data_IF_408426932497
#
_entry.id   IF_408426932497
#
_cell.length_a   1.000
_cell.length_b   1.000
_cell.length_c   1.000
_cell.angle_alpha   90.00
_cell.angle_beta   90.00
_cell.angle_gamma   90.00
#
_symmetry.space_group_name_H-M   'P 1'
#
loop_
_entity.id
_entity.type
_entity.pdbx_description
1 polymer ?
#
# COMPACT_ATOMS: atom_id res chain seq x y z
N UNK A 1 -11.41 -21.76 22.33
CA UNK A 1 -12.37 -21.49 20.85
C UNK A 1 -11.57 -21.85 19.79
N UNK A 2 -9.96 -22.09 19.82
CA UNK A 2 -8.99 -22.28 18.95
C UNK A 2 -9.41 -22.72 17.51
N UNK A 3 -10.52 -23.81 17.74
CA UNK A 3 -11.14 -24.80 16.69
C UNK A 3 -12.47 -24.19 16.23
N UNK A 4 -13.39 -22.97 16.93
CA UNK A 4 -14.16 -22.44 16.57
C UNK A 4 -14.32 -21.44 15.40
N UNK A 5 -13.29 -21.35 14.05
CA UNK A 5 -13.60 -20.36 13.34
C UNK A 5 -14.73 -19.40 13.48
N UNK A 6 -15.74 -19.64 13.42
CA UNK A 6 -16.29 -19.19 13.19
C UNK A 6 -16.75 -17.77 14.10
N UNK A 7 -16.20 -18.12 15.36
CA UNK A 7 -15.79 -17.27 16.39
C UNK A 7 -14.63 -16.10 16.44
N UNK A 8 -13.68 -16.87 15.87
CA UNK A 8 -12.60 -16.29 15.81
C UNK A 8 -12.60 -15.13 14.06
N UNK A 9 -13.59 -15.43 13.30
CA UNK A 9 -13.90 -14.47 11.89
C UNK A 9 -14.41 -13.35 12.33
N UNK A 10 -15.30 -13.18 13.52
CA UNK A 10 -15.92 -11.54 14.00
C UNK A 10 -14.87 -10.74 14.55
N UNK A 11 -13.51 -11.16 14.46
CA UNK A 11 -12.34 -10.46 15.09
C UNK A 11 -11.47 -10.12 14.83
N UNK A 12 -11.55 -10.77 12.88
CA UNK A 12 -10.36 -10.77 12.14
C UNK A 12 -10.53 -9.08 12.03
N UNK A 13 -11.81 -8.62 11.74
CA UNK A 13 -11.58 -7.33 10.41
C UNK A 13 -11.19 -5.98 12.36
N UNK A 14 -10.67 -6.51 13.15
CA UNK A 14 -9.72 -5.28 14.42
C UNK A 14 -8.23 -5.93 14.31
N UNK A 15 -7.79 -6.91 13.82
CA UNK A 15 -6.85 -7.46 13.27
C UNK A 15 -6.00 -6.92 12.26
N UNK A 16 -6.80 -7.21 11.46
CA UNK A 16 -6.24 -7.49 9.80
C UNK A 16 -6.66 -5.92 9.16
N UNK A 17 -6.61 -5.27 8.41
CA UNK A 17 -7.06 -4.36 7.43
C UNK A 17 -8.26 -4.52 6.59
N UNK A 18 -7.96 -5.34 5.93
CA UNK A 18 -8.74 -6.41 4.50
C UNK A 18 -8.98 -7.88 4.82
N UNK A 19 -8.68 -8.25 6.22
CA UNK A 19 -9.25 -9.55 6.18
C UNK A 19 -10.62 -9.43 7.02
N UNK A 20 -11.89 -9.64 6.22
CA UNK A 20 -12.82 -9.89 7.03
C UNK A 20 -13.67 -11.41 7.48
N UNK A 21 -12.90 -12.37 6.41
CA UNK A 21 -13.12 -13.66 6.18
C UNK A 21 -12.15 -14.48 6.50
N UNK A 22 -12.66 -15.74 6.99
CA UNK A 22 -11.68 -17.22 6.07
C UNK A 22 -12.74 -17.67 4.71
N UNK A 23 -11.74 -18.09 4.00
CA UNK A 23 -12.48 -19.08 3.17
C UNK A 23 -12.33 -20.15 3.26
N UNK A 24 -12.85 -21.31 3.63
CA UNK A 24 -12.88 -22.53 4.06
C UNK A 24 -12.82 -23.45 2.95
N UNK A 25 -12.20 -24.24 2.79
CA UNK A 25 -12.95 -26.01 2.31
C UNK A 25 -13.69 -26.66 2.70
N UNK A 26 -14.72 -27.47 1.67
CA UNK A 26 -15.99 -27.92 1.75
C UNK A 26 -15.83 -28.73 3.59
N UNK A 27 -14.71 -29.14 4.07
CA UNK A 27 -14.79 -29.76 4.91
C UNK A 27 -14.61 -28.64 6.39
N UNK A 28 -14.33 -27.39 6.29
CA UNK A 28 -14.08 -26.55 7.12
C UNK A 28 -12.96 -26.91 8.11
N UNK A 29 -12.23 -27.47 7.35
CA UNK A 29 -10.92 -28.04 7.91
C UNK A 29 -9.31 -27.41 7.68
N UNK A 30 -9.44 -26.98 6.29
CA UNK A 30 -8.43 -26.05 6.04
C UNK A 30 -8.89 -24.75 5.31
N UNK A 31 -8.41 -23.68 5.60
CA UNK A 31 -7.71 -22.26 5.24
C UNK A 31 -7.34 -21.94 3.75
N UNK A 32 -8.19 -22.15 2.89
CA UNK A 32 -7.95 -21.78 1.32
C UNK A 32 -7.55 -20.86 1.16
N UNK A 33 -7.98 -18.88 1.66
CA UNK A 33 -7.59 -18.26 1.37
C UNK A 33 -8.83 -17.25 2.44
N UNK A 34 -8.84 -15.77 2.03
CA UNK A 34 -9.32 -14.77 2.95
C UNK A 34 -9.92 -13.86 2.18
N UNK A 35 -11.15 -13.28 2.38
CA UNK A 35 -12.12 -12.29 2.11
C UNK A 35 -12.30 -11.11 2.64
N UNK A 36 -12.45 -10.01 2.10
CA UNK A 36 -12.61 -8.12 1.92
C UNK A 36 -13.63 -8.58 3.00
N UNK A 37 -13.82 -7.01 2.98
CA UNK A 37 -15.48 -6.65 3.70
C UNK A 37 -16.22 -6.44 2.69
N UNK A 38 -16.28 -6.56 1.22
CA UNK A 38 -16.14 -6.02 0.03
C UNK A 38 -16.50 -7.24 -0.99
N UNK A 39 -15.89 -8.50 -0.11
CA UNK A 39 -16.03 -9.98 -0.88
C UNK A 39 -15.05 -9.98 -2.18
N UNK A 40 -14.11 -8.94 -2.62
CA UNK A 40 -13.01 -9.40 -2.76
C UNK A 40 -12.50 -10.49 -2.31
N UNK A 41 -11.88 -11.45 -2.85
CA UNK A 41 -11.32 -12.92 -2.48
C UNK A 41 -9.82 -13.45 -2.65
N UNK A 42 -8.72 -13.79 -2.24
CA UNK A 42 -7.53 -13.64 -1.76
C UNK A 42 -7.57 -15.15 -1.74
N UNK A 43 -7.34 -16.39 -3.10
CA UNK A 43 -6.99 -17.42 -2.86
C UNK A 43 -5.26 -17.73 -2.77
N UNK A 44 -5.26 -18.79 -1.45
CA UNK A 44 -3.97 -18.97 -1.37
C UNK A 44 -2.86 -19.65 -2.38
N UNK A 45 -2.06 -20.15 -2.59
CA UNK A 45 -1.39 -20.94 -3.16
C UNK A 45 -1.26 -22.49 -3.02
N UNK A 46 -1.13 -22.32 -1.12
CA UNK A 46 -1.03 -23.28 -0.55
C UNK A 46 -1.83 -23.18 0.75
N UNK A 47 -3.04 -24.17 0.43
CA UNK A 47 -3.93 -23.83 2.10
C UNK A 47 -3.31 -24.57 3.27
N UNK A 48 -3.90 -23.89 4.85
CA UNK A 48 -3.91 -24.04 5.57
C UNK A 48 -4.35 -25.29 6.25
N UNK A 49 -3.99 -26.28 6.78
CA UNK A 49 -4.43 -26.73 7.61
C UNK A 49 -4.91 -26.37 9.16
N UNK A 50 -5.75 -25.94 9.36
CA UNK A 50 -6.43 -25.67 10.78
C UNK A 50 -5.93 -26.51 12.03
N UNK A 51 -5.98 -28.20 11.71
CA UNK A 51 -5.53 -29.03 13.08
C UNK A 51 -3.97 -29.32 13.24
N UNK A 52 -3.13 -28.68 11.90
CA UNK A 52 -2.09 -28.69 12.10
C UNK A 52 -1.06 -27.83 13.39
N UNK A 53 -1.97 -26.14 13.42
CA UNK A 53 -1.65 -25.54 14.27
C UNK A 53 -2.29 -26.01 15.62
N UNK A 54 -1.31 -25.58 16.63
CA UNK A 54 -1.01 -25.67 18.11
C UNK A 54 -2.05 -25.16 18.91
N UNK A 55 -1.86 -24.05 18.00
CA UNK A 55 -2.89 -22.85 18.77
C UNK A 55 -3.28 -22.00 17.81
N UNK A 56 -4.17 -20.75 18.42
CA UNK A 56 -4.89 -19.72 17.54
C UNK A 56 -3.64 -18.77 16.94
N UNK A 57 -2.55 -18.11 17.75
CA UNK A 57 -1.90 -17.22 17.50
C UNK A 57 -0.63 -17.70 16.20
N UNK A 58 -0.04 -19.15 16.05
CA UNK A 58 -0.13 -19.93 15.46
C UNK A 58 -0.49 -19.92 14.05
N UNK A 59 -1.75 -20.34 13.67
CA UNK A 59 -2.74 -20.48 13.39
C UNK A 59 -2.81 -18.65 11.85
N UNK A 60 -3.13 -17.15 12.87
CA UNK A 60 -2.83 -16.51 12.63
C UNK A 60 -1.98 -15.59 12.01
N UNK A 61 -0.09 -15.75 12.60
CA UNK A 61 0.70 -15.97 12.14
C UNK A 61 0.89 -16.40 10.52
N UNK A 62 0.36 -17.85 10.53
CA UNK A 62 0.45 -18.58 9.58
C UNK A 62 -0.10 -18.19 8.49
N UNK A 63 -1.25 -17.92 8.35
CA UNK A 63 -2.13 -16.78 7.56
C UNK A 63 -1.55 -15.68 7.42
N UNK A 64 -1.17 -14.87 7.98
CA UNK A 64 -0.41 -13.40 8.03
C UNK A 64 0.78 -13.94 6.97
N UNK A 65 1.63 -14.67 7.17
CA UNK A 65 2.85 -14.99 6.61
C UNK A 65 2.43 -15.45 4.92
N UNK A 66 1.24 -16.11 5.32
CA UNK A 66 0.81 -17.14 3.41
C UNK A 66 0.29 -15.64 2.62
N UNK A 67 -0.54 -14.56 3.14
CA UNK A 67 -0.92 -13.90 2.63
C UNK A 67 0.11 -12.83 2.24
N UNK A 68 0.99 -12.47 2.79
CA UNK A 68 1.81 -11.91 2.34
C UNK A 68 3.31 -12.04 0.92
N UNK A 69 3.24 -14.00 1.32
CA UNK A 69 3.98 -14.55 0.32
C UNK A 69 2.93 -14.69 -0.95
N UNK A 70 1.22 -14.94 -0.75
CA UNK A 70 0.45 -14.87 -1.90
C UNK A 70 0.84 -14.02 -2.77
N UNK A 71 0.40 -12.51 -1.81
CA UNK A 71 0.34 -11.50 -2.60
C UNK A 71 1.98 -11.15 -3.37
N UNK A 72 3.30 -11.72 -3.28
CA UNK A 72 4.09 -10.70 -3.73
C UNK A 72 4.10 -12.18 -4.62
N UNK A 73 3.73 -13.08 -5.01
CA UNK A 73 3.73 -13.74 -6.06
C UNK A 73 2.30 -13.71 -6.71
N UNK A 74 1.30 -13.17 -6.52
CA UNK A 74 0.54 -12.47 -7.39
C UNK A 74 0.83 -11.13 -8.12
N UNK A 75 1.44 -10.69 -7.64
CA UNK A 75 2.37 -9.00 -8.27
C UNK A 75 3.02 -9.59 -9.12
N UNK A 76 4.01 -10.37 -8.89
CA UNK A 76 5.09 -10.93 -10.29
C UNK A 76 4.15 -11.43 -11.49
N UNK A 77 3.13 -12.54 -11.44
CA UNK A 77 2.12 -12.90 -12.16
C UNK A 77 1.47 -12.02 -13.08
N UNK A 78 1.11 -10.73 -12.36
CA UNK A 78 0.43 -9.57 -12.46
C UNK A 78 1.13 -8.85 -13.29
N UNK A 79 1.99 -8.48 -12.94
CA UNK A 79 2.97 -7.62 -13.63
C UNK A 79 3.90 -8.04 -14.63
N UNK A 80 4.22 -9.22 -14.90
CA UNK A 80 4.64 -10.19 -15.76
C UNK A 80 3.70 -10.04 -16.89
N UNK A 81 2.27 -10.69 -16.64
CA UNK A 81 1.16 -10.75 -17.44
C UNK A 81 0.26 -9.06 -18.19
N UNK A 82 0.75 -7.99 -17.31
CA UNK A 82 0.72 -6.79 -17.70
C UNK A 82 1.40 -5.85 -18.80
N UNK A 83 2.72 -6.91 -18.12
CA UNK A 83 3.95 -6.09 -19.32
C UNK A 83 4.20 -6.72 -20.89
N UNK A 84 3.33 -8.10 -20.49
CA UNK A 84 3.26 -8.83 -22.19
C UNK A 84 2.06 -8.26 -22.84
N UNK A 85 1.21 -7.76 -22.30
CA UNK A 85 -0.19 -7.15 -22.72
C UNK A 85 0.09 -5.76 -23.07
N UNK A 86 0.77 -4.94 -22.24
CA UNK A 86 1.71 -3.39 -22.67
C UNK A 86 2.10 -3.23 -24.05
N UNK A 87 3.00 -4.62 -24.56
CA UNK A 87 3.91 -4.53 -25.30
C UNK A 87 2.92 -4.83 -26.58
N UNK A 88 1.96 -5.57 -26.46
CA UNK A 88 0.71 -6.35 -27.69
C UNK A 88 -0.46 -4.81 -27.65
N UNK A 89 -0.65 -5.19 -28.98
CA UNK A 89 -3.03 -4.10 -28.97
C UNK A 89 -3.51 -4.68 -27.97
N UNK A 90 -3.59 -4.34 -26.81
CA UNK A 90 -4.53 -4.53 -25.93
C UNK A 90 -6.35 -5.03 -26.26
N UNK A 91 -6.93 -6.06 -25.71
CA UNK A 91 -7.74 -6.72 -26.80
C UNK A 91 -8.91 -6.03 -25.29
N UNK A 92 -9.87 -5.08 -25.56
CA UNK A 92 -11.30 -5.77 -24.21
C UNK A 92 -10.86 -6.86 -23.46
N UNK A 93 -11.57 -7.43 -24.19
CA UNK A 93 -11.37 -8.99 -22.93
C UNK A 93 -10.53 -9.00 -22.42
N UNK A 94 -9.37 -9.30 -23.07
CA UNK A 94 -8.34 -9.71 -22.62
C UNK A 94 -7.33 -9.09 -21.40
N UNK A 95 -7.84 -7.38 -21.13
CA UNK A 95 -7.52 -6.39 -19.84
C UNK A 95 -9.10 -6.84 -19.12
N UNK A 96 -10.03 -6.75 -19.29
CA UNK A 96 -11.35 -7.16 -18.44
C UNK A 96 -10.71 -8.86 -17.72
N UNK A 97 -10.42 -9.70 -18.15
CA UNK A 97 -9.84 -10.99 -17.90
C UNK A 97 -8.62 -10.83 -16.96
N UNK A 98 -8.02 -10.21 -16.72
CA UNK A 98 -6.59 -10.33 -16.30
C UNK A 98 -7.21 -8.58 -14.92
N UNK A 99 -8.02 -8.15 -15.26
CA UNK A 99 -8.89 -7.24 -13.98
C UNK A 99 -9.79 -7.89 -13.09
N UNK A 100 -10.53 -9.27 -13.44
CA UNK A 100 -11.22 -10.31 -12.89
C UNK A 100 -9.73 -11.43 -11.80
N UNK A 101 -8.81 -11.39 -12.36
CA UNK A 101 -7.86 -12.52 -12.21
C UNK A 101 -6.91 -11.84 -10.66
N UNK A 102 -6.85 -10.79 -10.37
CA UNK A 102 -6.12 -10.42 -9.53
C UNK A 102 -6.56 -9.46 -8.74
N UNK A 103 -6.07 -9.50 -7.64
CA UNK A 103 -6.79 -7.98 -6.35
C UNK A 103 -6.70 -6.87 -6.52
N UNK A 104 -7.94 -6.07 -6.52
CA UNK A 104 -7.45 -4.65 -6.69
C UNK A 104 -6.07 -3.81 -6.45
N UNK A 105 -5.75 -4.13 -5.31
CA UNK A 105 -4.35 -3.47 -4.73
C UNK A 105 -3.21 -3.83 -5.69
N UNK A 106 -3.47 -5.29 -6.24
CA UNK A 106 -2.34 -5.82 -6.76
C UNK A 106 -2.25 -5.26 -8.06
N UNK A 107 -3.62 -4.97 -8.93
CA UNK A 107 -3.73 -4.40 -10.31
C UNK A 107 -3.36 -3.35 -10.40
N UNK A 108 -3.58 -2.42 -9.54
CA UNK A 108 -2.93 -1.04 -9.54
C UNK A 108 -1.65 -0.75 -9.14
N UNK A 109 -1.01 -1.49 -8.44
CA UNK A 109 0.32 -1.62 -8.04
C UNK A 109 1.22 -2.09 -9.22
N UNK A 110 0.58 -2.77 -10.19
CA UNK A 110 1.13 -3.78 -11.12
C UNK A 110 1.15 -2.31 -12.42
N UNK A 111 0.09 -1.71 -12.53
CA UNK A 111 -0.02 -0.58 -13.73
C UNK A 111 0.76 0.60 -13.34
N UNK A 112 0.95 0.42 -11.79
CA UNK A 112 1.76 1.77 -11.46
C UNK A 112 3.69 1.42 -11.60
N UNK A 113 3.81 0.16 -11.89
CA UNK A 113 5.11 -0.41 -11.86
C UNK A 113 5.34 -0.10 -13.65
N UNK A 114 4.45 -0.92 -14.48
CA UNK A 114 4.48 -0.83 -15.90
C UNK A 114 4.89 0.67 -15.67
N UNK A 115 3.81 1.75 -15.78
CA UNK A 115 3.99 2.92 -16.34
C UNK A 115 4.96 3.92 -15.50
N UNK A 116 5.66 3.39 -14.31
CA UNK A 116 6.75 3.83 -14.23
C UNK A 116 8.06 3.76 -14.94
N UNK A 117 8.14 2.44 -15.11
CA UNK A 117 9.48 1.67 -16.16
C UNK A 117 9.35 2.29 -17.85
N UNK A 118 8.05 2.29 -18.13
CA UNK A 118 7.49 2.81 -19.48
C UNK A 118 8.34 4.36 -19.33
N UNK A 119 8.32 5.20 -18.47
CA UNK A 119 8.34 6.16 -18.88
C UNK A 119 9.88 6.65 -18.25
N UNK A 120 10.44 5.58 -17.40
CA UNK A 120 11.68 6.36 -17.07
C UNK A 120 12.73 5.72 -18.16
N UNK A 121 12.41 4.44 -19.19
CA UNK A 121 13.09 3.58 -20.35
C UNK A 121 12.87 5.21 -21.10
N UNK A 122 12.29 5.79 -21.34
CA UNK A 122 11.80 6.65 -22.24
C UNK A 122 12.75 8.11 -22.03
N UNK A 123 12.68 8.59 -20.64
CA UNK A 123 13.66 9.81 -19.80
C UNK A 123 14.77 9.17 -19.97
N UNK A 124 15.19 7.91 -19.64
CA UNK A 124 16.58 7.37 -19.68
C UNK A 124 17.51 6.90 -21.25
N UNK A 125 16.70 7.12 -22.29
CA UNK A 125 17.11 6.65 -23.38
C UNK A 125 18.33 7.99 -23.87
N UNK A 126 19.22 7.86 -24.74
CA UNK A 126 19.77 8.48 -25.40
C UNK A 126 19.37 9.65 -26.66
N UNK A 127 18.44 9.25 -26.74
CA UNK A 127 17.15 9.84 -28.05
C UNK A 127 17.32 11.39 -27.96
N UNK A 128 16.76 12.18 -28.63
CA UNK A 128 16.95 13.73 -29.12
C UNK A 128 15.82 13.68 -28.01
N UNK A 129 15.48 15.13 -27.58
CA UNK A 129 14.12 15.92 -26.82
C UNK A 129 13.34 15.40 -27.83
N UNK A 130 12.94 15.81 -29.02
CA UNK A 130 11.83 15.19 -30.06
C UNK A 130 11.25 14.20 -30.10
N UNK A 131 12.17 12.49 -30.27
CA UNK A 131 12.65 11.67 -30.12
C UNK A 131 11.42 11.04 -28.82
N UNK A 132 11.96 11.35 -27.76
CA UNK A 132 11.43 11.06 -26.43
C UNK A 132 10.03 11.74 -25.90
N UNK A 133 9.68 12.78 -26.92
CA UNK A 133 8.30 13.60 -26.84
C UNK A 133 7.38 12.24 -27.60
N UNK A 134 7.56 12.20 -28.74
CA UNK A 134 7.13 11.11 -29.75
C UNK A 134 6.90 9.82 -28.52
N UNK A 135 7.84 9.27 -28.10
CA UNK A 135 8.02 8.32 -27.27
C UNK A 135 6.59 8.44 -26.11
N UNK A 136 7.24 9.34 -25.52
CA UNK A 136 5.97 9.46 -24.49
C UNK A 136 4.62 9.74 -24.73
N UNK A 137 4.24 10.14 -25.91
CA UNK A 137 2.79 10.37 -26.59
C UNK A 137 2.37 8.42 -26.85
N UNK A 138 3.58 7.99 -27.31
CA UNK A 138 3.06 6.57 -27.26
C UNK A 138 2.33 6.18 -26.16
N UNK A 139 3.51 6.17 -24.92
CA UNK A 139 2.61 6.12 -23.75
C UNK A 139 1.54 6.88 -23.31
N UNK A 140 1.02 8.10 -23.13
CA UNK A 140 0.27 8.33 -23.32
C UNK A 140 -0.93 7.79 -23.68
N UNK A 141 -0.87 7.53 -24.92
CA UNK A 141 -2.23 6.90 -25.67
C UNK A 141 -2.57 5.54 -25.20
N UNK A 142 -1.47 5.01 -24.91
CA UNK A 142 -1.96 3.62 -24.16
C UNK A 142 -2.97 3.68 -22.90
N UNK A 143 -2.35 4.92 -21.70
CA UNK A 143 -2.87 4.94 -20.69
C UNK A 143 -4.54 5.50 -21.33
N UNK A 144 -4.85 6.71 -22.23
CA UNK A 144 -5.69 7.33 -23.06
C UNK A 144 -6.72 6.15 -23.34
N UNK A 145 -6.32 5.17 -24.68
CA UNK A 145 -6.92 4.06 -24.76
C UNK A 145 -7.58 3.14 -23.54
N UNK A 146 -7.12 2.81 -22.54
CA UNK A 146 -7.17 2.11 -21.29
C UNK A 146 -8.90 3.10 -20.46
N UNK A 147 -8.06 4.24 -20.16
CA UNK A 147 -9.30 5.11 -19.93
C UNK A 147 -10.46 5.00 -20.98
N UNK A 148 -10.70 4.94 -22.13
CA UNK A 148 -11.59 4.89 -23.00
C UNK A 148 -12.31 3.51 -23.11
N UNK A 149 -12.28 2.54 -22.91
CA UNK A 149 -12.45 1.25 -22.86
C UNK A 149 -13.20 0.90 -21.31
N UNK A 150 -12.30 1.22 -19.99
CA UNK A 150 -13.14 1.22 -18.80
C UNK A 150 -14.29 1.82 -18.46
N UNK A 151 -14.83 2.56 -19.20
CA UNK A 151 -16.63 2.97 -18.58
C UNK A 151 -17.31 2.20 -19.60
N UNK A 152 -16.72 1.89 -20.89
CA UNK A 152 -17.44 0.71 -21.35
C UNK A 152 -17.44 -0.55 -21.25
N UNK A 153 -16.59 -1.12 -20.60
CA UNK A 153 -16.70 -2.47 -19.57
C UNK A 153 -17.65 -2.25 -18.53
N UNK A 154 -17.44 -1.35 -17.51
CA UNK A 154 -17.91 -1.24 -16.69
C UNK A 154 -20.11 -1.04 -16.63
N UNK A 155 -20.19 -0.76 -18.10
CA UNK A 155 -21.52 -0.51 -18.09
C UNK A 155 -21.92 -2.21 -18.64
N UNK A 156 -21.24 -2.26 -19.48
CA UNK A 156 -21.47 -3.98 -19.58
C UNK A 156 -21.26 -5.28 -18.43
N UNK A 157 -20.82 -5.20 -17.24
CA UNK A 157 -20.21 -6.18 -16.23
C UNK A 157 -21.16 -5.87 -15.62
N UNK A 158 -21.99 -6.64 -14.73
CA UNK A 158 -22.84 -6.53 -13.82
C UNK A 158 -22.30 -6.88 -12.42
N UNK A 159 -21.02 -8.11 -12.28
CA UNK A 159 -20.24 -8.04 -11.11
C UNK A 159 -20.11 -6.43 -10.21
N UNK A 160 -20.36 -6.26 -9.06
CA UNK A 160 -20.13 -4.63 -8.72
C UNK A 160 -19.14 -4.79 -7.93
N UNK A 161 -18.11 -5.68 -7.38
CA UNK A 161 -17.03 -5.65 -6.98
C UNK A 161 -15.96 -5.14 -7.70
N UNK A 162 -16.30 -5.76 -8.86
CA UNK A 162 -15.08 -5.53 -10.41
C UNK A 162 -15.13 -4.00 -10.85
N UNK A 163 -16.73 -4.33 -10.87
CA UNK A 163 -16.91 -2.32 -11.32
C UNK A 163 -15.86 -1.55 -10.43
N UNK A 164 -16.17 -1.20 -9.20
CA UNK A 164 -15.72 -0.77 -8.04
C UNK A 164 -13.74 -0.52 -8.11
N UNK A 165 -13.27 -2.17 -8.72
CA UNK A 165 -11.80 -2.28 -9.10
C UNK A 165 -11.67 -1.34 -10.23
N UNK A 166 -12.53 -1.15 -11.03
CA UNK A 166 -12.27 -0.66 -12.78
C UNK A 166 -12.71 1.25 -12.04
N UNK A 167 -13.24 1.61 -11.45
CA UNK A 167 -13.64 2.66 -10.93
C UNK A 167 -12.09 3.31 -10.22
N UNK A 168 -11.72 2.79 -9.18
CA UNK A 168 -10.24 2.95 -8.80
C UNK A 168 -9.23 2.62 -9.90
N UNK A 169 -9.14 1.81 -10.25
CA UNK A 169 -8.23 1.80 -11.72
C UNK A 169 -8.49 3.13 -12.41
N UNK A 170 -9.60 3.79 -12.94
CA UNK A 170 -9.23 4.93 -13.61
C UNK A 170 -8.88 5.87 -12.69
N UNK A 171 -9.37 6.11 -11.43
CA UNK A 171 -8.69 7.25 -10.35
C UNK A 171 -6.86 7.37 -10.60
N UNK A 172 -6.65 6.23 -10.67
CA UNK A 172 -4.76 6.16 -11.01
C UNK A 172 -4.86 6.45 -12.32
N UNK A 173 -5.59 5.98 -13.55
CA UNK A 173 -5.23 5.77 -14.50
C UNK A 173 -5.00 7.54 -14.91
N UNK A 174 -5.96 8.47 -14.80
CA UNK A 174 -6.23 9.48 -14.93
C UNK A 174 -4.99 10.04 -14.82
N UNK A 175 -4.55 9.96 -13.19
CA UNK A 175 -3.66 10.72 -12.61
C UNK A 175 -2.14 10.64 -13.28
N UNK A 176 -2.12 9.04 -13.71
CA UNK A 176 -1.08 8.68 -14.48
C UNK A 176 -0.39 9.53 -15.93
N UNK A 177 -1.62 9.89 -16.66
CA UNK A 177 -2.55 10.35 -17.81
C UNK A 177 -1.87 11.86 -17.59
N UNK A 178 -2.40 12.28 -16.52
CA UNK A 178 -2.05 14.10 -15.85
C UNK A 178 -0.50 14.33 -16.06
N UNK A 179 -0.10 13.40 -15.24
CA UNK A 179 1.72 13.46 -14.89
C UNK A 179 2.51 13.39 -16.20
N UNK A 180 1.89 12.29 -17.04
CA UNK A 180 2.96 12.24 -18.37
C UNK A 180 2.74 13.35 -19.48
N UNK A 181 1.58 14.09 -19.03
CA UNK A 181 0.76 15.30 -20.11
C UNK A 181 2.12 16.55 -19.35
N UNK A 182 2.12 16.51 -18.09
CA UNK A 182 2.90 17.46 -17.27
C UNK A 182 4.53 17.55 -18.27
N UNK A 183 4.65 15.67 -17.95
CA UNK A 183 6.24 15.67 -18.80
C UNK A 183 6.83 16.41 -20.06
N UNK A 184 6.08 15.76 -20.93
CA UNK A 184 5.46 16.55 -22.41
C UNK A 184 5.64 17.85 -22.76
N UNK A 185 4.68 18.45 -21.75
CA UNK A 185 4.86 20.00 -21.49
C UNK A 185 6.07 20.90 -21.33
N UNK A 186 6.49 20.02 -20.45
CA UNK A 186 7.61 20.86 -19.51
C UNK A 186 8.98 20.71 -20.68
N UNK A 187 8.79 19.74 -21.20
CA UNK A 187 10.40 19.12 -22.15
C UNK A 187 11.78 19.15 -21.54
N UNK A 188 11.70 18.48 -20.50
CA UNK A 188 12.93 18.66 -19.61
C UNK A 188 12.57 17.25 -19.35
N UNK A 189 13.27 16.20 -20.03
CA UNK A 189 12.89 15.00 -20.14
C UNK A 189 14.58 14.29 -20.11
N UNK A 190 14.47 14.20 -18.18
CA UNK A 190 16.07 13.44 -17.70
C UNK A 190 15.33 12.86 -16.50
N UNK A 191 15.72 11.90 -16.31
CA UNK A 191 15.33 11.22 -15.32
C UNK A 191 15.40 11.69 -13.65
N UNK A 192 16.41 12.39 -13.80
CA UNK A 192 16.43 13.02 -12.70
C UNK A 192 16.10 14.36 -12.39
N UNK A 193 15.49 14.52 -13.32
CA UNK A 193 13.85 15.77 -13.28
C UNK A 193 13.13 15.82 -11.76
N UNK A 194 13.37 16.48 -11.43
CA UNK A 194 12.93 16.72 -9.47
C UNK A 194 11.07 16.94 -10.16
N UNK A 195 10.14 16.73 -10.97
CA UNK A 195 9.33 16.52 -11.81
C UNK A 195 8.89 15.37 -11.53
N UNK A 196 9.52 14.47 -11.72
CA UNK A 196 9.22 13.19 -11.96
C UNK A 196 9.74 12.51 -10.68
N UNK A 197 10.83 12.50 -10.60
CA UNK A 197 11.00 12.38 -8.74
C UNK A 197 10.48 12.85 -7.53
N UNK A 198 9.69 13.81 -7.79
CA UNK A 198 8.55 14.36 -7.00
C UNK A 198 7.27 13.39 -6.96
N UNK A 199 7.60 12.66 -7.96
CA UNK A 199 6.26 11.40 -8.34
C UNK A 199 6.73 10.09 -7.54
N UNK A 200 5.45 9.65 -6.30
CA UNK A 200 5.42 8.54 -6.05
C UNK A 200 6.10 7.28 -7.03
N UNK A 201 6.66 6.64 -7.04
CA UNK A 201 7.43 5.86 -8.30
C UNK A 201 7.74 4.35 -7.79
N UNK A 202 7.06 3.34 -8.46
CA UNK A 202 6.51 1.99 -7.75
C UNK A 202 7.97 1.06 -8.89
N UNK A 203 8.54 0.26 -8.23
CA UNK A 203 9.49 -0.46 -9.44
C UNK A 203 9.56 -1.72 -8.73
N UNK A 204 9.51 -2.80 -9.94
CA UNK A 204 9.88 -4.35 -9.49
C UNK A 204 10.61 -4.92 -9.96
N UNK A 205 11.68 -5.80 -9.38
CA UNK A 205 12.77 -6.73 -9.69
C UNK A 205 12.25 -7.81 -9.77
N UNK A 206 12.71 -8.62 -10.56
CA UNK A 206 12.94 -10.24 -10.57
C UNK A 206 13.61 -11.30 -9.74
N UNK A 207 14.80 -10.30 -9.94
CA UNK A 207 15.76 -10.95 -9.22
C UNK A 207 15.97 -10.73 -7.71
N UNK A 208 15.15 -9.80 -7.19
CA UNK A 208 14.60 -9.56 -6.12
C UNK A 208 13.94 -10.20 -5.76
N UNK A 209 12.70 -11.26 -6.40
CA UNK A 209 11.72 -11.83 -5.84
C UNK A 209 12.56 -12.97 -5.82
N UNK A 210 13.07 -13.62 -6.54
CA UNK A 210 13.84 -15.00 -6.26
C UNK A 210 14.42 -14.77 -4.96
N UNK A 211 15.25 -13.77 -4.56
CA UNK A 211 16.08 -13.62 -3.17
C UNK A 211 15.46 -13.17 -2.06
N UNK A 212 14.09 -12.73 -2.08
CA UNK A 212 13.77 -11.84 -1.57
C UNK A 212 12.10 -11.90 -1.66
N UNK A 213 11.03 -12.57 -1.95
CA UNK A 213 9.61 -12.11 -2.34
C UNK A 213 8.69 -10.78 -1.68
N UNK A 214 9.02 -10.83 -0.52
CA UNK A 214 8.40 -9.45 0.18
C UNK A 214 9.16 -8.07 -0.06
N UNK A 215 10.88 -8.26 -0.54
CA UNK A 215 11.86 -7.19 -0.88
C UNK A 215 11.73 -6.88 -2.96
N UNK A 216 11.16 -7.54 -3.35
CA UNK A 216 10.50 -7.53 -5.05
C UNK A 216 10.18 -6.36 -5.53
N UNK A 217 9.25 -5.34 -4.85
CA UNK A 217 8.79 -4.04 -4.81
C UNK A 217 9.12 -2.84 -4.10
N UNK A 218 9.44 -2.09 -4.93
CA UNK A 218 10.30 -0.71 -3.95
C UNK A 218 10.12 0.11 -4.59
N UNK A 219 9.38 1.50 -3.60
CA UNK A 219 8.36 2.89 -3.63
C UNK A 219 9.73 3.75 -3.48
N UNK A 220 9.40 4.60 -4.55
CA UNK A 220 10.42 5.82 -4.17
C UNK A 220 9.47 7.25 -4.36
N UNK A 221 10.37 8.09 -3.81
CA UNK A 221 9.92 9.52 -3.94
C UNK A 221 10.86 10.19 -3.61
N UNK A 222 11.48 11.26 -4.31
CA UNK A 222 12.17 11.84 -4.18
C UNK A 222 13.78 11.23 -4.32
N UNK A 223 14.45 11.47 -2.75
CA UNK A 223 15.72 10.56 -2.51
C UNK A 223 14.97 9.63 -1.70
N UNK A 224 13.73 9.24 -1.71
CA UNK A 224 13.43 8.33 -0.25
C UNK A 224 13.09 7.02 -0.78
N UNK A 225 13.07 5.99 -0.07
CA UNK A 225 13.34 4.30 -0.93
C UNK A 225 12.66 3.35 0.59
N UNK A 226 11.42 3.13 -0.21
CA UNK A 226 10.86 1.79 1.35
C UNK A 226 10.07 0.70 0.33
N UNK A 227 10.46 -0.42 1.05
CA UNK A 227 9.69 -1.72 -0.09
C UNK A 227 8.31 -1.72 0.44
N UNK A 228 7.63 -1.91 -0.26
CA UNK A 228 5.78 -2.49 -0.59
C UNK A 228 6.05 -3.92 0.62
N UNK A 229 4.78 -3.26 2.14
CA UNK A 229 4.89 -4.18 3.30
C UNK A 229 3.86 -4.98 2.61
N UNK A 230 3.27 -5.84 1.49
CA UNK A 230 2.32 -6.44 1.04
C UNK A 230 1.29 -6.80 2.50
N UNK A 231 0.36 -6.01 3.22
CA UNK A 231 -0.45 -6.43 3.83
C UNK A 231 -1.71 -5.99 2.98
N UNK A 232 -2.51 -7.12 3.29
CA UNK A 232 -3.98 -7.03 2.40
C UNK A 232 -4.53 -6.35 2.80
N UNK A 233 -4.98 -5.12 1.96
CA UNK A 233 -5.85 -4.10 2.38
C UNK A 233 -7.44 -4.52 1.72
N UNK A 234 -7.81 -5.49 0.87
CA UNK A 234 -9.09 -5.52 0.26
C UNK A 234 -8.93 -4.53 -0.84
N UNK A 235 -10.72 -4.18 -0.85
CA UNK A 235 -10.96 -3.06 -2.05
C UNK A 235 -10.67 -1.58 -1.11
N UNK A 236 -9.83 -1.00 -1.22
CA UNK A 236 -9.30 0.33 -0.85
C UNK A 236 -10.22 1.20 -1.63
N UNK A 237 -10.86 2.59 -1.27
CA UNK A 237 -11.22 3.58 -2.31
C UNK A 237 -10.12 4.44 -2.51
N UNK A 238 -9.66 5.09 -3.59
CA UNK A 238 -8.00 5.83 -3.63
C UNK A 238 -8.73 6.97 -4.16
N UNK A 239 -8.02 7.91 -2.98
CA UNK A 239 -8.34 8.67 -3.16
C UNK A 239 -7.90 9.75 -4.94
N UNK A 240 -8.80 11.38 -5.13
CA UNK A 240 -8.19 11.28 -6.66
C UNK A 240 -6.63 12.17 -5.79
N UNK A 241 -5.66 12.08 -6.59
CA UNK A 241 -4.16 12.35 -6.30
C UNK A 241 -4.17 14.14 -6.92
N UNK A 242 -3.87 14.50 -6.68
CA UNK A 242 -3.76 16.53 -6.33
C UNK A 242 -2.80 17.09 -6.09
N UNK A 243 -1.86 17.94 -6.47
CA UNK A 243 -0.91 18.55 -6.41
C UNK A 243 -0.87 18.81 -5.05
N UNK A 244 -1.70 18.81 -4.05
CA UNK A 244 -1.67 19.03 -2.84
C UNK A 244 -1.61 18.01 -2.26
N UNK A 245 -1.80 16.82 -2.88
CA UNK A 245 -1.65 15.40 -2.52
C UNK A 245 0.09 14.94 -2.26
N UNK A 246 0.20 15.30 -3.30
CA UNK A 246 1.37 14.81 -3.83
C UNK A 246 3.01 15.57 -2.91
N UNK A 247 2.01 16.50 -2.84
CA UNK A 247 3.17 17.51 -1.66
C UNK A 247 3.43 16.73 -0.62
N UNK A 248 2.21 16.81 -0.04
CA UNK A 248 1.67 15.64 1.68
C UNK A 248 2.51 14.37 1.44
N UNK A 249 2.59 13.62 0.28
CA UNK A 249 2.56 12.46 0.11
C UNK A 249 4.90 12.85 0.30
N UNK A 250 5.32 13.54 -0.57
CA UNK A 250 6.89 14.01 -0.43
C UNK A 250 7.38 14.38 0.76
N UNK A 251 6.35 15.08 1.76
CA UNK A 251 6.70 15.44 2.66
C UNK A 251 6.46 15.05 4.04
N UNK A 252 5.44 13.53 4.04
CA UNK A 252 5.80 12.67 4.70
C UNK A 252 6.14 11.21 4.54
N UNK A 253 7.15 11.22 3.43
CA UNK A 253 7.55 10.28 3.00
C UNK A 253 9.39 10.77 3.58
N UNK A 254 9.72 12.23 3.40
CA UNK A 254 11.15 12.71 3.80
C UNK A 254 10.66 12.02 5.48
N UNK A 255 9.84 12.87 6.22
CA UNK A 255 9.55 12.39 7.62
C UNK A 255 9.77 11.45 7.68
N UNK A 256 9.18 10.23 7.24
CA UNK A 256 9.61 8.64 7.40
C UNK A 256 11.00 8.34 7.24
N UNK A 257 11.61 8.83 6.12
CA UNK A 257 13.35 8.40 6.02
C UNK A 257 14.05 9.33 6.45
N UNK A 258 13.85 10.31 7.66
CA UNK A 258 14.42 10.64 8.81
C UNK A 258 13.73 10.61 10.15
N UNK A 259 13.09 9.03 10.07
CA UNK A 259 12.13 8.77 11.62
C UNK A 259 12.08 9.58 12.51
N UNK A 260 10.98 10.73 11.73
CA UNK A 260 9.66 11.33 12.63
C UNK A 260 8.78 11.47 11.89
N UNK A 261 7.81 11.41 12.86
CA UNK A 261 6.26 11.42 12.34
C UNK A 261 5.91 12.47 11.63
N UNK A 262 5.17 12.25 10.75
CA UNK A 262 4.23 13.10 10.10
C UNK A 262 2.86 14.15 10.74
N UNK A 263 2.62 15.68 10.40
CA UNK A 263 2.02 16.22 11.11
C UNK A 263 1.27 16.92 10.28
N UNK A 264 0.61 16.60 9.11
CA UNK A 264 -0.53 17.25 8.14
C UNK A 264 -1.43 18.35 9.19
N UNK A 265 -1.57 19.46 8.77
CA UNK A 265 -2.39 20.31 9.91
C UNK A 265 -3.31 21.28 8.85
N UNK A 266 -3.92 21.54 9.07
CA UNK A 266 -5.46 22.35 8.10
C UNK A 266 -6.88 22.00 8.93
N UNK A 267 -7.91 23.02 7.87
CA UNK A 267 -8.88 23.10 8.56
C UNK A 267 -9.80 21.68 8.73
N UNK A 268 -10.85 21.24 9.78
CA UNK A 268 -11.91 19.85 9.37
C UNK A 268 -11.98 19.79 7.85
N UNK A 269 -12.00 18.60 7.76
CA UNK A 269 -12.82 18.32 6.16
C UNK A 269 -11.90 18.67 4.91
N UNK A 270 -10.56 18.62 5.18
CA UNK A 270 -9.69 19.09 4.05
C UNK A 270 -8.45 17.91 3.70
N UNK A 271 -8.87 16.17 4.33
CA UNK A 271 -8.63 15.23 3.81
C UNK A 271 -7.65 14.56 4.36
N UNK A 272 -6.80 15.79 5.71
CA UNK A 272 -5.79 15.04 6.12
C UNK A 272 -5.41 13.67 6.84
N UNK A 273 -6.55 13.17 7.27
CA UNK A 273 -6.60 11.61 7.34
C UNK A 273 -6.40 10.62 6.24
N UNK A 274 -7.38 11.20 5.49
CA UNK A 274 -7.42 10.57 4.46
C UNK A 274 -6.23 10.33 3.25
N UNK A 275 -5.32 11.42 3.70
CA UNK A 275 -3.88 11.64 2.71
C UNK A 275 -3.19 10.88 3.39
N UNK A 276 -3.26 10.59 4.50
CA UNK A 276 -2.20 9.39 5.37
C UNK A 276 -2.33 7.94 5.56
N UNK A 277 -4.00 7.65 5.04
CA UNK A 277 -4.50 6.33 4.75
C UNK A 277 -4.24 5.94 3.22
N UNK A 278 -4.08 7.27 2.39
CA UNK A 278 -3.97 6.76 0.73
C UNK A 278 -2.25 6.22 0.72
N UNK A 279 -1.45 7.25 1.59
CA UNK A 279 0.01 6.94 1.63
C UNK A 279 0.64 5.40 1.84
N UNK A 280 -0.31 5.20 3.24
CA UNK A 280 0.02 3.68 3.21
C UNK A 280 -0.85 3.42 3.01
N UNK A 281 -1.90 2.68 2.22
CA UNK A 281 -2.34 2.07 0.95
C UNK A 281 -1.45 2.24 -0.29
N UNK A 282 -0.59 2.99 -0.57
CA UNK A 282 0.47 2.69 -1.75
C UNK A 282 1.85 2.34 -1.37
N UNK A 283 2.03 2.54 0.06
CA UNK A 283 3.06 1.34 0.80
C UNK A 283 2.98 -0.15 1.09
N UNK A 284 1.40 -0.20 0.52
CA UNK A 284 0.87 -1.30 1.24
C UNK A 284 1.39 -1.51 2.90
N UNK A 285 0.89 -0.90 3.51
CA UNK A 285 1.04 -0.84 5.03
C UNK A 285 -0.41 -0.79 5.60
N UNK A 286 -0.34 -1.62 7.21
CA UNK A 286 -1.99 -1.05 7.84
C UNK A 286 -1.71 -0.08 8.65
N UNK A 287 -2.87 1.12 7.96
CA UNK A 287 -3.34 2.65 8.89
C UNK A 287 -3.87 2.55 9.70
N UNK A 288 -3.67 2.41 10.90
CA UNK A 288 -4.97 2.60 12.17
C UNK A 288 -5.33 4.25 12.78
N UNK A 289 -6.39 4.89 12.76
CA UNK A 289 -6.96 5.75 12.80
C UNK A 289 -7.31 5.47 14.33
N UNK A 290 -6.88 6.96 15.26
CA UNK A 290 -7.52 6.80 16.32
C UNK A 290 -8.07 8.28 16.60
N UNK A 291 -9.73 8.29 16.57
CA UNK A 291 -10.16 9.58 16.98
C UNK A 291 -9.45 9.75 18.23
N UNK A 292 -8.86 11.10 18.55
CA UNK A 292 -8.61 11.57 19.91
C UNK A 292 -9.95 12.60 20.71
N UNK A 293 -10.40 12.18 21.57
CA UNK A 293 -11.11 12.53 22.81
C UNK A 293 -10.46 12.76 24.21
N UNK A 294 -11.17 13.08 24.71
CA UNK A 294 -10.69 13.40 26.12
C UNK A 294 -10.63 12.39 27.42
N UNK A 295 -11.33 11.18 26.80
CA UNK A 295 -10.98 10.06 27.61
C UNK A 295 -10.11 9.33 27.23
N UNK A 296 -9.22 9.26 26.47
CA UNK A 296 -7.80 8.90 26.02
C UNK A 296 -6.91 8.83 27.43
N UNK A 297 -7.11 7.97 27.90
CA UNK A 297 -5.79 7.73 28.90
C UNK A 297 -4.33 7.57 28.83
N UNK A 298 -3.16 7.78 29.57
CA UNK A 298 -2.23 7.84 29.42
C UNK A 298 -1.87 6.22 29.41
N UNK A 299 -2.37 5.58 29.98
CA UNK A 299 -2.12 3.51 29.93
C UNK A 299 -2.88 3.85 28.87
N UNK A 300 -4.05 3.82 28.04
CA UNK A 300 -4.53 3.87 26.90
C UNK A 300 -3.49 3.79 25.55
N UNK A 301 -2.61 4.97 25.46
CA UNK A 301 -1.98 5.58 24.41
C UNK A 301 -0.45 4.87 25.05
N UNK A 302 0.07 4.26 26.09
CA UNK A 302 1.13 3.58 26.14
C UNK A 302 0.93 2.05 25.60
N UNK A 303 -0.55 1.54 25.87
CA UNK A 303 -0.89 -0.11 25.62
C UNK A 303 -0.85 0.05 23.28
N UNK A 304 -1.50 1.23 23.22
CA UNK A 304 -1.42 1.27 21.27
C UNK A 304 -0.30 1.30 21.26
N UNK A 305 0.85 2.43 21.59
CA UNK A 305 1.92 2.30 20.65
C UNK A 305 2.71 1.46 21.27
N UNK A 306 2.95 0.43 22.26
CA UNK A 306 3.45 -1.11 22.21
C UNK A 306 2.55 -2.08 21.02
N UNK A 307 1.86 -1.28 21.02
CA UNK A 307 0.98 -2.80 19.84
C UNK A 307 1.55 -2.57 18.44
N UNK A 308 1.44 -0.65 18.02
CA UNK A 308 1.92 -0.15 16.74
C UNK A 308 3.66 -0.35 16.39
N UNK A 309 4.48 -0.44 17.99
CA UNK A 309 5.63 -1.17 17.25
C UNK A 309 6.15 -2.19 17.19
N UNK A 310 5.60 -3.15 17.99
CA UNK A 310 5.02 -4.68 18.16
C UNK A 310 5.38 -5.11 16.42
N UNK A 311 3.76 -4.55 15.84
CA UNK A 311 3.32 -4.90 14.41
C UNK A 311 3.98 -4.10 13.56
N UNK A 312 4.50 -2.73 14.00
CA UNK A 312 4.95 -2.05 12.52
C UNK A 312 4.03 -1.25 12.04
N UNK A 313 2.95 -1.00 12.39
CA UNK A 313 1.51 -0.67 11.86
C UNK A 313 1.86 1.02 11.87
N UNK A 314 1.14 1.61 11.49
CA UNK A 314 1.19 3.27 11.35
C UNK A 314 -0.05 3.40 11.98
N UNK A 315 0.12 4.70 12.99
CA UNK A 315 -1.05 5.16 13.88
C UNK A 315 -1.26 6.98 13.65
N UNK A 316 -2.35 6.94 12.90
CA UNK A 316 -2.96 8.47 12.76
C UNK A 316 -3.94 8.80 14.01
N UNK A 317 -3.07 9.23 14.27
CA UNK A 317 -4.15 10.15 15.47
C UNK A 317 -4.89 11.43 15.19
N UNK A 318 -6.13 11.18 14.81
CA UNK A 318 -6.81 12.62 14.47
C UNK A 318 -7.25 13.53 15.64
N UNK A 319 -8.04 14.60 15.56
CA UNK A 319 -7.61 15.19 16.54
C UNK A 319 -7.09 15.37 17.84
N UNK A 320 -5.58 15.27 17.72
CA UNK A 320 -4.77 15.06 18.28
C UNK A 320 -4.54 15.89 19.37
N UNK A 321 -4.83 16.96 19.20
CA UNK A 321 -5.38 18.83 19.65
C UNK A 321 -6.49 18.34 20.83
N UNK A 322 -7.27 17.85 20.74
CA UNK A 322 -8.47 17.20 21.47
C UNK A 322 -8.04 16.77 23.25
N UNK A 323 -6.52 15.98 23.37
CA UNK A 323 -6.34 15.39 24.50
C UNK A 323 -6.05 16.38 25.39
N UNK A 324 -6.37 16.20 26.73
CA UNK A 324 -5.81 16.63 28.02
C UNK A 324 -4.20 17.40 27.96
N UNK A 325 -3.88 18.59 28.10
CA UNK A 325 -2.55 19.30 27.79
C UNK A 325 -1.57 18.23 28.83
N UNK A 326 -1.85 18.03 29.73
CA UNK A 326 -1.01 17.20 30.50
C UNK A 326 -0.77 15.34 29.98
N UNK A 327 -1.96 14.98 29.59
CA UNK A 327 -2.07 13.84 28.36
C UNK A 327 -0.80 13.88 27.20
N UNK A 328 -0.92 15.33 26.22
CA UNK A 328 -0.20 15.62 25.33
C UNK A 328 1.05 15.18 25.60
N UNK A 329 1.65 16.12 26.74
CA UNK A 329 2.85 16.31 27.36
C UNK A 329 3.51 14.77 27.33
N UNK A 330 2.71 14.02 28.17
CA UNK A 330 3.74 12.54 28.51
C UNK A 330 3.27 11.79 27.58
N UNK A 331 2.55 11.70 26.10
CA UNK A 331 2.28 11.30 24.89
C UNK A 331 3.43 11.91 23.98
N UNK A 332 3.80 13.04 24.02
CA UNK A 332 5.26 13.65 23.31
C UNK A 332 6.62 13.12 23.80
N UNK A 333 6.71 12.23 25.33
CA UNK A 333 7.88 12.25 25.69
C UNK A 333 7.79 11.00 25.51
N UNK A 334 7.01 9.92 24.84
CA UNK A 334 6.57 8.42 24.45
C UNK A 334 6.71 8.39 23.09
N UNK A 335 6.19 9.13 22.30
CA UNK A 335 6.57 9.32 20.88
C UNK A 335 8.31 9.90 20.32
N UNK A 336 8.68 10.49 21.66
CA UNK A 336 10.21 11.04 21.19
C UNK A 336 10.59 10.03 21.76
N UNK A 337 10.75 9.58 22.73
CA UNK A 337 11.53 8.01 22.85
C UNK A 337 11.53 7.02 21.89
N UNK A 338 10.11 6.52 21.10
CA UNK A 338 10.28 5.43 20.42
C UNK A 338 10.80 6.19 19.20
N UNK A 339 10.84 7.67 18.38
CA UNK A 339 11.57 8.18 17.27
C UNK A 339 13.36 7.91 17.79
N UNK A 340 13.62 7.84 18.50
CA UNK A 340 14.95 7.82 19.61
C UNK A 340 15.40 6.39 19.07
N UNK A 341 15.00 5.56 19.82
CA UNK A 341 15.26 4.51 19.37
C UNK A 341 15.14 3.86 17.50
N UNK A 342 13.98 4.45 17.09
CA UNK A 342 13.88 4.02 15.33
C UNK A 342 14.94 4.95 15.15
N UNK A 343 15.60 5.81 15.22
CA UNK A 343 17.29 6.67 14.72
C UNK A 343 18.49 5.82 15.56
N UNK A 344 18.19 5.05 16.30
CA UNK A 344 19.52 4.26 16.87
C UNK A 344 19.69 3.11 16.49
N UNK A 345 18.81 2.38 15.70
CA UNK A 345 18.40 1.03 15.05
C UNK A 345 19.35 1.37 13.91
N UNK A 346 19.25 2.62 12.92
CA UNK A 346 20.47 2.71 11.51
C UNK A 346 21.68 2.19 12.10
N UNK A 347 21.71 3.11 13.15
CA UNK A 347 23.44 2.84 13.78
C UNK A 347 23.86 1.53 14.51
N UNK A 348 22.94 0.95 14.88
CA UNK A 348 23.12 -0.72 15.57
C UNK A 348 22.90 -1.60 14.40
N UNK A 349 22.46 -1.27 13.30
CA UNK A 349 22.55 -2.42 11.73
C UNK A 349 23.72 -2.83 11.68
N UNK A 350 25.17 -2.36 12.27
CA UNK A 350 26.26 -3.01 12.64
C UNK A 350 26.57 -4.19 13.36
N UNK A 351 25.44 -3.76 14.77
CA UNK A 351 25.68 -5.17 15.67
C UNK A 351 24.24 -5.46 15.82
N UNK A 352 24.39 -7.30 15.15
CA UNK A 352 23.21 -7.31 15.76
C UNK A 352 22.67 -7.74 17.18
N UNK A 353 22.33 -6.68 17.84
CA UNK A 353 21.26 -6.52 19.29
C UNK A 353 19.63 -5.71 18.61
N UNK A 354 18.84 -6.78 19.63
CA UNK A 354 17.84 -5.98 19.66
C UNK A 354 17.29 -4.70 20.60
N UNK A 355 17.00 -3.65 19.62
CA UNK A 355 16.71 -2.65 19.95
C UNK A 355 15.64 -2.37 21.22
N UNK A 356 16.13 -2.53 22.28
CA UNK A 356 14.62 -2.18 23.12
C UNK A 356 14.36 -0.41 23.16
N UNK A 357 13.31 -0.27 23.44
CA UNK A 357 12.26 0.95 23.32
C UNK A 357 11.83 1.37 24.55
N UNK A 358 12.21 1.09 25.79
CA UNK A 358 11.31 1.53 26.80
C UNK A 358 10.44 2.56 26.70
N UNK A 359 8.99 2.35 26.45
CA UNK A 359 8.01 3.59 27.01
C UNK A 359 7.63 3.86 28.11
N UNK A 360 7.75 5.10 28.80
CA UNK A 360 7.33 5.51 30.29
C UNK A 360 6.19 4.77 30.59
N UNK A 361 6.14 4.57 32.06
CA UNK A 361 5.19 3.81 32.67
C UNK A 361 4.60 2.43 32.35
N UNK A 362 6.05 1.95 32.53
CA UNK A 362 6.10 0.23 33.00
C UNK A 362 6.29 0.66 34.79
N UNK A 363 5.06 -0.04 35.65
CA UNK A 363 5.55 -0.56 36.74
C UNK A 363 5.14 -2.21 36.65
#
# INVERSE_FOLDING_TARGET
>A
NCNDVGNIQKHLKKMFPGIYGFILDNNCSKIIGVSSKDDEKLIFHSSIDISSCKNIIECLKLVETTVYTTLAHLLMCSYTELTELSRNLINDEIYLNWIKKYPQQLIILSEKIVWCEEIERVLGCSEETQEKIILLKLCLSKIEYRLDILPKLIQKNDHPVINNIMINLITNLIYFRNKTRVLIKKKNLSSFNFEWLNTLRCYFSADSFKKSPLQSCIIRIADSCFFYTFEYLGLVDYIIQTPLIDNCFLVMTQALKMRLGGSPFGPAGTGKTESVKALGAHLGRFVIVFNCDKNFDFQAMGRIFIGLCRVGAWGCFDEFNRLEERIISAVSQQIHSIQAGLKNTDTASQSKTETLIEILGKK
#
